data_IF_187525994265
#
_entry.id   IF_187525994265
#
_cell.length_a   1.000
_cell.length_b   1.000
_cell.length_c   1.000
_cell.angle_alpha   90.00
_cell.angle_beta   90.00
_cell.angle_gamma   90.00
#
_symmetry.space_group_name_H-M   'P 1'
#
loop_
_entity.id
_entity.type
_entity.pdbx_description
1 polymer ?
#
# COMPACT_ATOMS: atom_id res chain seq x y z
N UNK A 1 0.12 -30.43 26.66
CA UNK A 1 -0.25 -29.49 26.02
C UNK A 1 -0.90 -29.39 24.92
N UNK A 2 -2.26 -28.70 24.54
CA UNK A 2 -2.72 -29.17 22.95
C UNK A 2 -1.87 -28.28 22.33
N UNK A 3 -1.31 -28.90 20.59
CA UNK A 3 -0.55 -28.81 20.22
C UNK A 3 -0.97 -27.30 19.76
N UNK A 4 -0.53 -25.74 19.25
CA UNK A 4 -0.21 -24.93 18.94
C UNK A 4 -1.44 -24.99 17.43
N UNK A 5 -0.88 -26.01 16.76
CA UNK A 5 -2.00 -26.24 15.29
C UNK A 5 -2.73 -26.20 15.50
N UNK A 6 -3.76 -27.17 16.55
CA UNK A 6 -4.99 -27.60 16.83
C UNK A 6 -5.85 -26.84 16.87
N UNK A 7 -5.28 -25.71 18.27
CA UNK A 7 -5.93 -25.08 18.41
C UNK A 7 -6.26 -23.69 17.49
N UNK A 8 -5.47 -23.44 16.56
CA UNK A 8 -5.69 -22.19 15.36
C UNK A 8 -6.47 -23.03 14.34
N UNK A 9 -6.87 -24.35 14.27
CA UNK A 9 -7.72 -25.33 13.21
C UNK A 9 -9.03 -24.80 14.12
N UNK A 10 -9.12 -25.28 15.14
CA UNK A 10 -10.45 -24.75 16.32
C UNK A 10 -10.81 -23.47 16.07
N UNK A 11 -9.95 -22.63 16.21
CA UNK A 11 -10.12 -20.98 16.58
C UNK A 11 -10.53 -20.55 14.55
N UNK A 12 -10.29 -21.00 13.78
CA UNK A 12 -10.40 -20.83 12.19
C UNK A 12 -11.68 -21.86 12.23
N UNK A 13 -12.21 -22.67 12.31
CA UNK A 13 -13.29 -23.20 12.10
C UNK A 13 -14.44 -22.35 12.72
N UNK A 14 -14.53 -21.84 14.09
CA UNK A 14 -15.39 -20.61 15.02
C UNK A 14 -15.00 -19.79 14.02
N UNK A 15 -13.93 -19.38 13.92
CA UNK A 15 -14.37 -17.60 13.17
C UNK A 15 -15.02 -18.06 11.68
N UNK A 16 -14.46 -18.45 10.78
CA UNK A 16 -15.62 -19.28 9.48
C UNK A 16 -16.85 -19.48 9.91
N UNK A 17 -17.43 -20.21 10.49
CA UNK A 17 -19.02 -20.50 10.90
C UNK A 17 -19.43 -19.11 11.12
N UNK A 18 -18.83 -18.42 11.88
CA UNK A 18 -19.23 -16.45 11.90
C UNK A 18 -19.35 -15.76 10.51
N UNK A 19 -18.42 -16.53 9.55
CA UNK A 19 -18.06 -15.72 8.02
C UNK A 19 -17.12 -14.61 8.63
N UNK A 20 -16.57 -14.51 9.35
CA UNK A 20 -15.46 -14.16 9.87
C UNK A 20 -14.10 -13.79 9.01
N UNK A 21 -14.01 -14.24 8.43
CA UNK A 21 -12.78 -14.64 7.19
C UNK A 21 -12.48 -13.23 6.39
N UNK A 22 -11.19 -13.41 5.55
CA UNK A 22 -11.20 -11.95 4.35
C UNK A 22 -12.09 -12.33 3.43
N UNK A 23 -12.69 -13.62 2.70
CA UNK A 23 -13.60 -13.47 1.98
C UNK A 23 -15.19 -12.91 2.41
N UNK A 24 -15.41 -13.44 3.69
CA UNK A 24 -16.44 -12.99 4.30
C UNK A 24 -16.90 -11.78 4.55
N UNK A 25 -15.39 -10.82 4.97
CA UNK A 25 -14.99 -9.29 4.95
C UNK A 25 -15.47 -8.44 3.85
N UNK A 26 -15.14 -9.19 2.46
CA UNK A 26 -14.92 -8.72 1.55
C UNK A 26 -16.29 -9.03 0.99
N UNK A 27 -17.30 -9.66 1.07
CA UNK A 27 -19.00 -10.35 0.83
C UNK A 27 -19.50 -9.26 1.44
N UNK A 28 -19.23 -8.68 2.71
CA UNK A 28 -20.25 -7.63 3.40
C UNK A 28 -19.75 -6.55 2.87
N UNK A 29 -18.85 -6.17 2.37
CA UNK A 29 -18.41 -5.00 1.71
C UNK A 29 -19.03 -4.69 0.68
N UNK A 30 -19.33 -5.82 -0.17
CA UNK A 30 -19.85 -5.39 -1.22
C UNK A 30 -21.03 -4.97 -1.14
N UNK A 31 -21.45 -4.63 -0.26
CA UNK A 31 -23.09 -4.15 -0.05
C UNK A 31 -22.51 -2.91 0.45
N UNK A 32 -21.55 -2.27 0.85
CA UNK A 32 -21.30 -0.67 1.02
C UNK A 32 -20.89 -0.50 -0.52
N UNK A 33 -20.23 -0.99 -0.99
CA UNK A 33 -20.09 -0.65 -2.39
C UNK A 33 -21.01 -0.59 -3.41
N UNK A 34 -22.33 -1.20 -3.52
CA UNK A 34 -23.27 -0.66 -3.97
C UNK A 34 -24.19 0.84 -3.95
N UNK A 35 -23.59 1.06 -2.26
CA UNK A 35 -23.72 2.30 -2.03
C UNK A 35 -23.28 3.27 -2.56
N UNK A 36 -21.96 3.05 -2.31
CA UNK A 36 -20.63 4.30 -2.81
C UNK A 36 -19.79 3.79 -4.20
N UNK A 37 -20.69 3.81 -5.44
CA UNK A 37 -20.70 4.00 -6.61
C UNK A 37 -19.20 4.48 -7.31
N UNK A 38 -18.39 5.71 -6.71
CA UNK A 38 -17.64 6.30 -6.96
C UNK A 38 -16.05 5.52 -6.45
N UNK A 39 -16.23 4.60 -5.67
CA UNK A 39 -14.80 3.67 -5.16
C UNK A 39 -14.46 2.49 -6.20
N UNK A 40 -13.70 2.71 -7.04
CA UNK A 40 -13.46 1.62 -7.78
C UNK A 40 -13.06 0.04 -6.62
N UNK A 41 -13.59 -1.53 -7.28
CA UNK A 41 -13.24 -2.29 -6.94
C UNK A 41 -12.14 -2.97 -6.57
N UNK A 42 -11.42 -2.80 -6.79
CA UNK A 42 -9.54 -3.24 -6.60
C UNK A 42 -9.33 -2.00 -5.34
N UNK A 43 -9.46 -0.85 -5.18
CA UNK A 43 -9.07 -0.08 -3.94
C UNK A 43 -10.53 -0.52 -2.76
N UNK A 44 -11.34 -0.96 -3.46
CA UNK A 44 -12.63 -1.32 -2.21
C UNK A 44 -11.70 -2.90 -1.64
N UNK A 45 -11.43 -3.65 -2.71
CA UNK A 45 -10.62 -5.39 -2.08
C UNK A 45 -9.35 -4.52 -1.55
N UNK A 46 -8.51 -3.51 -1.67
CA UNK A 46 -7.30 -3.19 -1.03
C UNK A 46 -7.50 -2.96 0.45
N UNK A 47 -8.66 -1.95 0.61
CA UNK A 47 -9.70 -1.61 1.85
C UNK A 47 -9.37 -2.98 3.27
N UNK A 48 -10.08 -3.75 2.35
CA UNK A 48 -10.63 -4.53 2.80
C UNK A 48 -9.45 -5.59 3.64
N UNK A 49 -8.43 -6.03 2.54
CA UNK A 49 -6.99 -6.37 3.14
C UNK A 49 -6.34 -5.70 4.07
N UNK A 50 -6.61 -4.40 3.91
CA UNK A 50 -5.98 -4.10 5.22
C UNK A 50 -6.82 -4.03 6.34
N UNK A 51 -8.01 -4.13 6.68
CA UNK A 51 -8.53 -4.38 7.60
C UNK A 51 -8.68 -5.53 7.81
N UNK A 52 -8.38 -6.55 7.18
CA UNK A 52 -7.78 -8.03 7.67
C UNK A 52 -6.76 -8.14 8.30
N UNK A 53 -5.42 -7.80 7.72
CA UNK A 53 -4.58 -7.82 8.46
C UNK A 53 -4.72 -7.44 10.27
N UNK A 54 -5.59 -6.37 10.09
CA UNK A 54 -5.70 -6.10 11.44
C UNK A 54 -6.67 -6.93 12.35
N UNK A 55 -7.37 -7.82 12.11
CA UNK A 55 -8.26 -9.13 12.52
C UNK A 55 -7.31 -9.89 12.72
N UNK A 56 -6.68 -10.12 11.54
CA UNK A 56 -5.51 -11.32 11.23
C UNK A 56 -4.42 -11.59 12.62
N UNK A 57 -3.77 -9.94 12.97
CA UNK A 57 -2.91 -9.82 13.65
C UNK A 57 -3.77 -10.01 15.44
N UNK A 58 -5.23 -9.33 15.76
CA UNK A 58 -5.71 -10.11 17.28
C UNK A 58 -6.05 -11.48 16.95
N UNK A 59 -6.63 -12.00 16.12
CA UNK A 59 -6.88 -13.58 15.93
C UNK A 59 -5.88 -14.44 16.18
N UNK A 60 -4.67 -14.30 15.62
CA UNK A 60 -3.64 -15.25 15.27
C UNK A 60 -2.28 -14.58 15.90
N UNK A 61 -2.05 -13.15 16.37
CA UNK A 61 -0.94 -12.67 16.48
C UNK A 61 -0.40 -12.30 17.65
N UNK A 62 -1.40 -11.87 18.65
CA UNK A 62 -1.78 -11.27 20.15
C UNK A 62 -2.05 -10.31 20.26
N UNK A 63 -2.37 -9.59 18.88
CA UNK A 63 -2.96 -8.22 18.76
C UNK A 63 -4.25 -8.18 20.01
N UNK A 64 -4.20 -6.94 20.81
CA UNK A 64 -4.85 -6.50 21.41
C UNK A 64 -6.09 -6.44 21.12
N UNK A 65 -6.13 -5.38 20.32
CA UNK A 65 -7.76 -4.22 19.96
C UNK A 65 -7.34 -4.13 18.23
N UNK A 66 -8.28 -3.93 17.19
CA UNK A 66 -8.48 -3.00 16.06
C UNK A 66 -8.69 -1.99 16.44
N UNK A 67 -7.59 -0.94 15.69
CA UNK A 67 -7.32 0.48 15.28
C UNK A 67 -8.28 0.78 14.40
N UNK A 68 -8.93 1.71 14.27
CA UNK A 68 -10.00 2.06 13.72
C UNK A 68 -9.10 3.39 13.27
N UNK A 69 -8.82 4.09 12.17
CA UNK A 69 -9.07 5.14 11.95
C UNK A 69 -9.91 6.27 11.69
N UNK A 70 -10.01 7.11 12.16
CA UNK A 70 -10.72 8.61 11.76
C UNK A 70 -10.16 8.90 10.79
N UNK A 71 -11.32 9.31 9.84
CA UNK A 71 -11.81 10.25 8.62
C UNK A 71 -10.09 10.85 8.29
N UNK A 72 -10.28 11.41 9.13
CA UNK A 72 -8.36 12.63 8.77
C UNK A 72 -7.36 11.96 8.82
N UNK A 73 -7.30 10.62 9.27
CA UNK A 73 -6.32 9.92 9.93
C UNK A 73 -5.83 8.60 8.50
N UNK A 74 -6.70 9.06 7.21
CA UNK A 74 -6.70 8.12 6.39
C UNK A 74 -5.71 8.90 5.61
N UNK A 75 -4.56 8.29 5.73
CA UNK A 75 -3.02 9.08 4.77
C UNK A 75 -3.00 8.78 3.37
N UNK A 76 -3.57 7.16 2.89
CA UNK A 76 -3.04 6.57 1.91
C UNK A 76 -4.40 5.74 1.11
N UNK A 77 -4.26 5.74 -0.28
CA UNK A 77 -5.15 4.43 -0.16
C UNK A 77 -4.32 4.09 -1.79
N UNK A 78 -4.57 2.55 -2.02
CA UNK A 78 -3.93 1.99 -3.09
C UNK A 78 -5.10 1.11 -4.01
N UNK A 79 -4.49 1.19 -5.16
CA UNK A 79 -4.89 -0.48 -5.74
C UNK A 79 -4.01 -1.69 -5.79
N UNK A 80 -4.78 -2.47 -6.72
CA UNK A 80 -3.94 -4.32 -6.77
C UNK A 80 -2.93 -4.32 -7.70
N UNK A 81 -3.60 -3.44 -8.95
CA UNK A 81 -2.55 -3.27 -10.03
C UNK A 81 -2.79 -2.26 -10.99
N UNK A 82 -1.90 -1.92 -11.92
CA UNK A 82 -2.24 -0.76 -12.31
C UNK A 82 -2.99 -0.65 -13.85
N UNK A 83 -3.99 -1.13 -13.75
CA UNK A 83 -5.05 -1.64 -14.90
C UNK A 83 -6.22 -0.76 -14.46
N UNK A 84 -6.70 -0.65 -13.77
CA UNK A 84 -7.86 -0.32 -12.97
C UNK A 84 -8.02 0.22 -11.77
N UNK A 85 -9.30 1.16 -11.38
CA UNK A 85 -8.87 2.15 -9.85
C UNK A 85 -8.55 3.03 -10.27
N UNK A 86 -7.16 3.17 -9.87
CA UNK A 86 -5.34 4.10 -10.41
C UNK A 86 -4.87 3.61 -11.06
N UNK A 87 -4.47 3.95 -12.28
CA UNK A 87 -3.70 4.11 -12.99
C UNK A 87 -2.73 4.81 -13.08
N UNK A 88 -1.31 4.89 -13.29
CA UNK A 88 -0.35 5.79 -13.59
C UNK A 88 0.16 5.53 -15.49
N UNK A 89 -0.30 6.91 -16.20
CA UNK A 89 0.36 6.21 -17.62
C UNK A 89 0.43 7.53 -18.21
N UNK A 90 2.09 7.67 -18.99
CA UNK A 90 2.32 9.22 -19.78
C UNK A 90 2.32 10.01 -18.46
N UNK A 91 2.77 10.10 -17.15
CA UNK A 91 2.80 11.28 -16.38
C UNK A 91 1.11 12.06 -15.73
N UNK A 92 0.79 10.86 -16.17
CA UNK A 92 -0.59 10.82 -15.03
C UNK A 92 -1.27 10.00 -14.34
N UNK A 93 -2.14 10.25 -13.55
CA UNK A 93 -2.60 9.60 -12.50
C UNK A 93 -4.27 9.50 -12.92
N UNK A 94 -4.65 8.66 -13.11
CA UNK A 94 -5.88 8.52 -13.78
C UNK A 94 -6.77 7.25 -12.21
N UNK A 95 -8.04 8.15 -11.63
CA UNK A 95 -8.70 7.70 -10.47
C UNK A 95 -10.19 7.58 -11.33
N UNK A 96 -10.52 6.22 -10.88
CA UNK A 96 -11.76 5.69 -11.43
C UNK A 96 -11.91 5.91 -12.43
N UNK A 97 -11.31 6.42 -13.86
CA UNK A 97 -11.54 6.31 -15.37
C UNK A 97 -9.86 5.96 -15.82
N UNK A 98 -9.93 5.58 -16.82
CA UNK A 98 -8.82 4.82 -17.50
C UNK A 98 -8.19 5.90 -18.54
N UNK A 99 -6.89 6.01 -19.57
CA UNK A 99 -6.77 6.78 -20.20
C UNK A 99 -7.47 6.93 -21.80
N UNK A 100 -7.77 5.56 -21.81
CA UNK A 100 -9.08 5.13 -22.96
C UNK A 100 -10.88 6.04 -22.69
N UNK A 101 -10.46 6.23 -21.54
CA UNK A 101 -11.88 6.77 -21.02
C UNK A 101 -11.81 7.35 -19.50
N UNK A 102 -11.86 8.84 -20.25
CA UNK A 102 -11.33 9.61 -19.13
C UNK A 102 -12.56 10.66 -18.15
N UNK A 103 -13.59 10.00 -18.84
CA UNK A 103 -14.78 10.72 -18.29
C UNK A 103 -15.15 10.07 -17.29
N UNK A 104 -15.55 10.78 -16.29
CA UNK A 104 -16.46 10.21 -14.89
C UNK A 104 -15.47 9.68 -13.78
N UNK A 105 -14.20 10.09 -13.83
CA UNK A 105 -13.11 10.22 -12.66
C UNK A 105 -12.03 11.15 -12.67
N UNK A 106 -11.44 11.20 -12.10
CA UNK A 106 -10.38 12.35 -11.60
C UNK A 106 -9.10 12.29 -12.22
N UNK A 107 -8.51 13.12 -13.06
CA UNK A 107 -7.39 13.06 -14.03
C UNK A 107 -6.37 13.82 -13.81
N UNK A 108 -5.06 13.77 -12.89
CA UNK A 108 -3.95 14.43 -12.16
C UNK A 108 -2.94 14.23 -12.72
N UNK A 109 -2.18 15.26 -13.36
CA UNK A 109 -0.35 15.10 -13.92
C UNK A 109 0.45 14.59 -12.33
N UNK A 110 1.44 14.56 -12.81
CA UNK A 110 2.45 13.79 -12.06
C UNK A 110 3.10 14.77 -12.36
N UNK A 111 3.66 16.24 -10.98
CA UNK A 111 4.99 16.45 -10.86
C UNK A 111 6.12 15.60 -10.88
N UNK A 112 7.19 15.90 -11.44
CA UNK A 112 8.18 15.50 -11.84
C UNK A 112 9.26 16.17 -10.91
N UNK A 113 10.51 16.02 -9.82
CA UNK A 113 11.42 16.92 -9.71
C UNK A 113 11.90 17.63 -11.02
N UNK A 114 11.98 18.84 -10.85
CA UNK A 114 12.81 19.93 -12.27
C UNK A 114 14.15 19.52 -12.11
N UNK A 115 14.80 18.97 -11.26
CA UNK A 115 16.10 19.10 -10.71
C UNK A 115 17.12 18.21 -11.38
N UNK A 116 16.81 18.25 -12.91
CA UNK A 116 17.81 17.49 -13.77
C UNK A 116 19.39 16.44 -13.15
N UNK A 117 19.46 17.78 -12.36
CA UNK A 117 20.82 17.37 -12.07
C UNK A 117 21.21 16.53 -10.55
N UNK A 118 19.83 16.30 -10.26
CA UNK A 118 19.96 15.54 -8.66
C UNK A 118 19.77 13.95 -9.11
N UNK A 119 21.09 13.46 -8.39
CA UNK A 119 21.17 11.91 -8.75
C UNK A 119 20.19 10.96 -8.58
N UNK A 120 18.78 11.70 -7.45
CA UNK A 120 17.63 11.11 -7.31
C UNK A 120 16.73 11.40 -8.89
N UNK A 121 16.91 12.29 -9.52
CA UNK A 121 16.33 12.18 -10.61
C UNK A 121 16.38 11.20 -11.84
N UNK A 122 17.75 10.91 -11.91
CA UNK A 122 18.77 9.68 -12.93
C UNK A 122 18.20 8.08 -12.25
N UNK A 123 17.57 8.27 -10.96
CA UNK A 123 17.23 7.27 -10.47
C UNK A 123 15.80 6.77 -10.52
N UNK A 124 15.15 7.67 -10.38
CA UNK A 124 13.65 7.65 -10.54
C UNK A 124 13.16 7.28 -11.82
N UNK A 125 14.00 8.16 -12.89
CA UNK A 125 13.78 7.94 -14.23
C UNK A 125 14.17 6.85 -15.03
N UNK A 126 15.20 6.06 -14.42
CA UNK A 126 15.49 4.70 -14.45
C UNK A 126 14.41 3.98 -13.69
N UNK A 127 13.46 3.95 -13.02
CA UNK A 127 12.65 3.39 -12.01
C UNK A 127 11.08 3.17 -13.35
N UNK A 128 11.22 4.77 -14.02
CA UNK A 128 9.79 4.86 -14.41
C UNK A 128 9.82 3.78 -15.60
N UNK A 129 10.74 3.23 -16.36
CA UNK A 129 11.51 2.30 -17.50
C UNK A 129 10.25 1.15 -16.73
N UNK A 130 10.32 0.89 -15.95
CA UNK A 130 9.84 -0.46 -15.50
C UNK A 130 8.25 -0.46 -15.20
N UNK A 131 7.54 -1.50 -15.27
CA UNK A 131 6.46 -1.28 -15.56
C UNK A 131 5.85 -1.09 -13.85
N UNK A 132 5.32 -0.63 -14.12
CA UNK A 132 4.01 0.04 -13.14
C UNK A 132 3.39 -1.38 -12.79
N UNK A 133 3.50 -1.58 -11.44
CA UNK A 133 2.95 -2.97 -10.99
C UNK A 133 1.78 -2.38 -10.13
N UNK A 134 1.45 -1.62 -9.56
CA UNK A 134 0.41 -0.75 -8.52
C UNK A 134 0.66 0.59 -8.58
N UNK A 135 0.19 1.79 -8.07
CA UNK A 135 -0.15 2.82 -7.53
C UNK A 135 -0.98 3.09 -5.85
N UNK A 136 -0.18 3.79 -5.06
CA UNK A 136 -0.47 4.26 -4.02
C UNK A 136 -0.91 5.21 -4.16
N UNK A 137 -1.82 6.42 -3.64
CA UNK A 137 -2.11 7.95 -3.95
C UNK A 137 -1.73 8.26 -2.26
N UNK A 138 -0.91 9.04 -1.70
CA UNK A 138 -0.32 9.48 -0.18
C UNK A 138 -0.62 10.94 0.11
N UNK A 139 -1.41 11.61 1.37
CA UNK A 139 -1.07 12.99 1.50
C UNK A 139 -0.35 12.95 2.94
N UNK A 140 0.52 13.66 2.56
CA UNK A 140 0.88 14.73 3.66
C UNK A 140 0.61 16.12 4.01
N UNK A 141 0.71 16.35 5.70
CA UNK A 141 0.42 17.46 5.86
C UNK A 141 1.64 18.35 6.26
N UNK A 142 1.54 19.47 5.94
CA UNK A 142 2.87 21.03 5.87
C UNK A 142 2.17 21.76 6.48
N UNK A 143 3.31 22.70 6.62
CA UNK A 143 2.23 24.26 7.34
C UNK A 143 1.54 24.69 5.99
N UNK A 144 2.14 24.82 4.92
CA UNK A 144 1.35 24.91 3.82
C UNK A 144 0.36 24.73 3.52
N UNK A 145 -0.13 23.33 4.50
CA UNK A 145 -1.69 22.62 3.38
C UNK A 145 -1.00 21.30 3.38
N UNK A 146 -2.52 20.42 2.71
CA UNK A 146 -1.98 19.31 2.25
C UNK A 146 -1.58 18.63 1.17
N UNK A 147 -0.12 18.05 0.88
CA UNK A 147 0.37 17.95 -0.22
C UNK A 147 0.20 16.65 -0.42
N UNK A 148 -0.51 16.28 -2.10
CA UNK A 148 -0.75 14.67 -2.51
C UNK A 148 0.74 14.18 -3.12
N UNK A 149 1.02 12.77 -3.15
CA UNK A 149 2.15 12.13 -3.59
C UNK A 149 1.44 11.11 -4.52
N UNK A 150 1.76 10.68 -5.79
CA UNK A 150 2.09 8.92 -6.14
C UNK A 150 3.16 8.59 -5.89
N UNK A 151 2.80 7.05 -5.23
CA UNK A 151 3.54 6.40 -5.12
C UNK A 151 3.47 5.12 -6.02
N UNK A 152 4.89 4.85 -6.92
CA UNK A 152 4.26 3.77 -8.20
C UNK A 152 5.33 2.70 -7.38
N UNK A 153 4.73 1.60 -7.30
CA UNK A 153 5.40 0.23 -6.99
C UNK A 153 5.68 -0.30 -8.61
N UNK A 154 7.30 -0.14 -8.94
CA UNK A 154 7.87 -0.89 -9.93
C UNK A 154 7.95 -2.27 -10.01
N UNK A 155 7.91 -3.22 -10.72
CA UNK A 155 8.28 -4.53 -11.26
C UNK A 155 9.77 -4.70 -11.59
N UNK A 156 10.60 -5.65 -11.53
CA UNK A 156 12.06 -5.61 -11.54
C UNK A 156 12.79 -5.37 -10.15
N UNK A 157 14.34 -5.06 -10.55
CA UNK A 157 15.22 -5.06 -9.68
C UNK A 157 15.66 -3.69 -9.78
N UNK A 158 15.51 -2.60 -8.23
CA UNK A 158 15.92 -1.29 -8.62
C UNK A 158 17.09 -1.19 -8.92
N UNK A 159 17.76 0.08 -9.72
CA UNK A 159 18.92 0.62 -10.38
C UNK A 159 19.81 1.01 -8.48
N UNK A 160 20.99 0.27 -9.20
CA UNK A 160 21.93 0.94 -7.95
C UNK A 160 22.32 2.39 -7.52
N UNK A 161 21.82 2.55 -6.82
CA UNK A 161 21.42 4.35 -5.76
C UNK A 161 23.08 4.82 -6.35
N UNK A 162 23.81 4.05 -5.38
CA UNK A 162 25.29 4.45 -5.54
C UNK A 162 26.44 3.22 -5.54
N UNK A 163 27.40 3.76 -6.01
CA UNK A 163 28.37 2.62 -6.04
C UNK A 163 28.58 2.03 -4.74
N UNK A 164 29.02 0.73 -4.68
CA UNK A 164 29.28 -0.48 -3.56
C UNK A 164 30.81 -0.07 -3.37
N UNK A 165 30.68 0.52 -2.49
CA UNK A 165 31.93 1.07 -1.67
C UNK A 165 32.92 -0.76 -1.17
N UNK A 166 34.06 -0.73 -1.63
CA UNK A 166 35.00 -1.95 -1.14
C UNK A 166 35.41 -1.92 0.19
N UNK A 167 35.14 -0.88 1.43
CA UNK A 167 35.07 -0.97 2.49
C UNK A 167 33.96 -2.03 3.04
N UNK A 168 34.49 -2.55 4.34
CA UNK A 168 33.69 -3.60 5.00
C UNK A 168 33.37 -2.95 6.35
N UNK A 169 31.55 -3.04 6.74
CA UNK A 169 31.26 -2.44 8.00
C UNK A 169 30.61 -3.19 8.78
N UNK A 170 31.33 -3.50 9.94
CA UNK A 170 30.49 -4.27 11.31
C UNK A 170 29.52 -3.46 11.44
N UNK A 171 28.01 -4.20 11.89
CA UNK A 171 27.44 -3.81 12.45
C UNK A 171 26.43 -4.30 13.50
N UNK A 172 26.28 -3.93 14.66
CA UNK A 172 26.11 -4.78 15.93
C UNK A 172 24.70 -4.29 16.41
N UNK A 173 23.58 -5.19 16.69
CA UNK A 173 22.70 -5.14 16.71
C UNK A 173 21.93 -5.72 18.28
N UNK A 174 21.82 -4.43 19.41
CA UNK A 174 21.96 -4.44 20.52
C UNK A 174 20.66 -4.55 21.17
N UNK A 175 20.64 -5.26 22.62
CA UNK A 175 19.02 -4.79 22.95
C UNK A 175 19.09 -3.10 23.52
N UNK A 176 19.98 -2.53 24.25
CA UNK A 176 19.96 -1.36 24.57
C UNK A 176 19.90 -0.26 23.40
N UNK A 177 20.96 -0.46 22.36
CA UNK A 177 21.35 0.29 21.29
C UNK A 177 20.94 -0.40 19.93
N UNK A 178 20.08 -0.04 19.09
CA UNK A 178 19.36 -0.60 18.07
C UNK A 178 20.38 -1.38 16.99
N UNK A 179 21.45 -0.34 16.53
CA UNK A 179 22.86 -0.16 15.76
C UNK A 179 24.00 0.07 16.03
N UNK A 180 25.32 -0.58 16.35
CA UNK A 180 26.34 0.05 16.65
C UNK A 180 26.91 -0.15 15.39
N UNK A 181 27.96 0.95 14.57
CA UNK A 181 28.49 0.94 13.56
C UNK A 181 29.90 1.23 13.17
N UNK A 182 30.97 0.12 13.19
CA UNK A 182 32.48 0.88 12.77
C UNK A 182 32.85 0.60 12.18
#
# INVERSE_FOLDING_TARGET
>A
GEDKSELSGKLYDIVSSYGLTKYGLQKCALGLRKKLKYVHSDVYQKICDFVWKGTEKVLYSGGKQIHYKKWDEFLSFENKKNSTGIIHENGKVYINCTPKRPGGGIVLDVMMPNNRKSSHFNYESQCLMDKTKYCRIVRKKFNTGWKYYVQLVQEGIPPQRHAVGTGRIGIDIGTSTIAAVS
#
